data_IF_611753288132
#
_entry.id   IF_611753288132
#
_cell.length_a   1.000
_cell.length_b   1.000
_cell.length_c   1.000
_cell.angle_alpha   90.00
_cell.angle_beta   90.00
_cell.angle_gamma   90.00
#
_symmetry.space_group_name_H-M   'P 1'
#
loop_
_entity.id
_entity.type
_entity.pdbx_description
1 polymer ?
#
# COMPACT_ATOMS: atom_id res chain seq x y z
N UNK A 1 12.32 14.62 -7.93
CA UNK A 1 12.64 13.71 -7.11
C UNK A 1 14.07 14.02 -6.11
N UNK A 2 13.36 14.10 -4.70
CA UNK A 2 14.62 14.53 -3.60
C UNK A 2 15.61 13.32 -3.18
N UNK A 3 15.28 12.52 -4.09
CA UNK A 3 16.22 11.62 -3.27
C UNK A 3 18.16 11.76 -4.26
N UNK A 4 17.48 11.90 -5.55
CA UNK A 4 18.98 12.53 -6.26
C UNK A 4 19.03 13.97 -6.64
N UNK A 5 18.45 14.87 -5.74
CA UNK A 5 18.85 16.22 -5.86
C UNK A 5 19.85 16.52 -5.47
N UNK A 6 20.85 17.36 -6.46
CA UNK A 6 22.00 18.03 -5.50
C UNK A 6 21.35 19.06 -4.63
N UNK A 7 21.42 19.69 -3.15
CA UNK A 7 21.14 20.29 -1.98
C UNK A 7 20.08 19.58 -1.53
N UNK A 8 19.46 18.53 -1.51
CA UNK A 8 18.13 17.88 -0.75
C UNK A 8 19.25 18.20 0.58
N UNK A 9 18.67 18.24 1.78
CA UNK A 9 19.00 18.00 3.14
C UNK A 9 17.78 18.11 4.36
N UNK A 10 17.69 16.42 4.64
CA UNK A 10 16.68 16.67 6.13
C UNK A 10 17.64 16.29 7.07
N UNK A 11 17.01 16.93 8.08
CA UNK A 11 17.92 16.79 9.57
C UNK A 11 16.72 15.94 10.49
N UNK A 12 17.23 14.71 11.16
CA UNK A 12 16.59 13.75 11.55
C UNK A 12 15.91 14.43 13.02
N UNK A 13 17.01 14.92 14.04
CA UNK A 13 17.00 15.51 15.08
C UNK A 13 17.45 13.72 15.83
N UNK A 14 18.15 13.17 15.35
CA UNK A 14 18.41 11.94 15.77
C UNK A 14 17.06 10.53 15.57
N UNK A 15 15.64 11.04 15.76
CA UNK A 15 14.84 9.77 15.71
C UNK A 15 14.81 9.06 14.47
N UNK A 16 14.90 9.67 12.98
CA UNK A 16 15.52 8.78 11.95
C UNK A 16 16.86 8.67 11.80
N UNK A 17 17.44 8.48 12.80
CA UNK A 17 19.65 8.42 12.46
C UNK A 17 18.39 6.52 12.52
N UNK A 18 19.43 5.99 11.94
CA UNK A 18 19.97 4.63 12.01
C UNK A 18 20.21 4.22 13.56
N UNK A 19 19.23 2.81 13.89
CA UNK A 19 19.47 2.46 15.27
C UNK A 19 20.99 2.13 16.11
N UNK A 20 21.96 1.82 14.79
CA UNK A 20 23.34 2.06 15.43
C UNK A 20 24.01 3.30 16.44
N UNK A 21 23.64 4.37 15.58
CA UNK A 21 24.05 5.96 15.71
C UNK A 21 23.11 6.54 17.16
N UNK A 22 23.93 5.72 18.49
CA UNK A 22 22.84 6.03 19.38
C UNK A 22 23.06 7.56 20.11
N UNK A 23 23.41 8.58 19.98
CA UNK A 23 23.79 9.86 20.24
C UNK A 23 23.75 11.31 18.99
N UNK A 24 23.75 12.01 18.75
CA UNK A 24 23.92 13.30 18.15
C UNK A 24 22.53 13.05 17.12
N UNK A 25 22.32 14.04 16.43
CA UNK A 25 21.30 14.21 15.03
C UNK A 25 22.19 13.21 13.97
N UNK A 26 21.23 13.51 12.56
CA UNK A 26 21.73 12.47 11.18
C UNK A 26 21.24 13.83 10.57
N UNK A 27 21.92 13.95 9.07
CA UNK A 27 21.29 14.81 8.46
C UNK A 27 21.70 13.49 6.85
N UNK A 28 20.38 13.77 6.02
CA UNK A 28 20.04 12.46 5.19
C UNK A 28 20.64 13.14 3.88
N UNK A 29 21.15 13.16 2.84
CA UNK A 29 21.36 14.08 1.87
C UNK A 29 21.17 13.00 0.65
N UNK A 30 20.56 13.89 -0.31
CA UNK A 30 20.39 13.67 -1.80
C UNK A 30 21.83 12.80 -2.46
N UNK A 31 21.68 11.52 -3.24
CA UNK A 31 22.18 10.53 -3.89
C UNK A 31 22.58 10.37 -5.40
N UNK A 32 22.96 11.21 -6.30
CA UNK A 32 23.35 11.20 -7.59
C UNK A 32 23.86 9.86 -8.47
N UNK A 33 24.40 9.27 -7.65
CA UNK A 33 25.03 8.05 -7.85
C UNK A 33 23.81 6.48 -7.58
N UNK A 34 22.48 6.83 -7.50
CA UNK A 34 21.62 5.83 -7.38
C UNK A 34 21.69 5.28 -8.55
N UNK A 35 21.57 3.59 -8.40
CA UNK A 35 20.67 3.19 -9.24
C UNK A 35 19.41 3.29 -9.50
N UNK A 36 18.82 2.41 -10.51
CA UNK A 36 17.17 2.87 -10.95
C UNK A 36 16.44 1.95 -10.16
N UNK A 37 15.49 2.28 -9.35
CA UNK A 37 14.99 0.71 -8.57
C UNK A 37 14.14 -0.11 -9.93
N UNK A 38 14.00 -1.43 -10.05
CA UNK A 38 14.25 -2.64 -10.56
C UNK A 38 12.86 -3.35 -10.11
N UNK A 39 11.62 -3.57 -11.18
CA UNK A 39 11.34 -4.72 -10.41
C UNK A 39 10.94 -5.71 -11.51
N UNK A 40 10.66 -6.64 -11.79
CA UNK A 40 9.84 -7.98 -12.42
C UNK A 40 8.97 -7.89 -11.64
N UNK A 41 8.14 -7.81 -12.56
CA UNK A 41 6.53 -8.00 -12.82
C UNK A 41 6.22 -9.26 -12.83
N UNK A 42 5.31 -10.08 -12.66
CA UNK A 42 4.71 -11.46 -12.82
C UNK A 42 3.56 -11.38 -12.69
N UNK A 43 2.67 -11.69 -13.55
CA UNK A 43 1.25 -12.13 -13.19
C UNK A 43 0.59 -13.06 -14.27
N UNK A 44 -0.40 -14.18 -13.77
CA UNK A 44 -1.04 -14.99 -14.29
C UNK A 44 -2.49 -15.24 -13.61
N UNK A 45 -3.68 -15.06 -14.43
CA UNK A 45 -4.97 -15.07 -14.63
C UNK A 45 -5.86 -16.02 -15.31
N UNK A 46 -6.86 -16.07 -14.87
CA UNK A 46 -8.40 -16.91 -15.20
C UNK A 46 -9.52 -15.77 -15.40
N UNK A 47 -9.74 -15.40 -16.22
CA UNK A 47 -10.89 -14.92 -16.58
C UNK A 47 -12.45 -15.76 -17.35
N UNK A 48 -13.24 -15.61 -16.78
CA UNK A 48 -14.62 -16.08 -17.52
C UNK A 48 -15.38 -15.22 -17.78
N UNK A 49 -15.96 -14.87 -18.88
CA UNK A 49 -16.96 -13.91 -19.22
C UNK A 49 -17.91 -14.61 -20.47
N UNK A 50 -19.50 -14.35 -19.40
CA UNK A 50 -20.45 -15.07 -20.55
C UNK A 50 -21.64 -14.03 -20.19
N UNK A 51 -22.24 -13.59 -21.21
CA UNK A 51 -23.25 -12.38 -20.91
C UNK A 51 -22.93 -11.11 -20.12
N UNK A 52 -23.90 -11.38 -19.49
CA UNK A 52 -23.17 -10.26 -18.06
C UNK A 52 -22.62 -10.62 -16.86
N UNK A 53 -21.91 -12.20 -16.87
CA UNK A 53 -21.68 -12.57 -16.11
C UNK A 53 -19.85 -12.66 -16.00
N UNK A 54 -19.15 -12.07 -15.10
CA UNK A 54 -17.94 -11.86 -14.94
C UNK A 54 -17.07 -12.39 -13.59
N UNK A 55 -16.26 -13.26 -14.28
CA UNK A 55 -15.17 -13.80 -12.95
C UNK A 55 -14.19 -13.72 -13.02
N UNK A 56 -12.93 -13.32 -12.47
CA UNK A 56 -11.20 -13.25 -12.74
C UNK A 56 -10.80 -13.49 -11.19
N UNK A 57 -9.81 -14.37 -11.60
CA UNK A 57 -8.79 -14.49 -10.25
C UNK A 57 -7.35 -14.62 -11.13
N UNK A 58 -6.11 -13.48 -10.47
CA UNK A 58 -5.11 -13.63 -10.91
C UNK A 58 -4.21 -13.65 -9.53
N UNK A 59 -3.20 -14.27 -9.70
CA UNK A 59 -1.85 -14.49 -9.14
C UNK A 59 -1.11 -13.59 -9.38
N UNK A 60 -0.42 -12.65 -8.57
CA UNK A 60 0.64 -11.76 -9.34
C UNK A 60 2.07 -11.62 -8.05
N UNK A 61 2.90 -11.38 -8.50
CA UNK A 61 4.36 -11.64 -8.25
C UNK A 61 5.50 -10.33 -8.83
N UNK A 62 5.61 -9.28 -7.99
CA UNK A 62 6.50 -8.63 -7.58
C UNK A 62 7.76 -8.91 -6.69
N UNK A 63 9.51 -8.96 -7.90
CA UNK A 63 10.35 -9.03 -7.21
C UNK A 63 11.20 -7.82 -7.33
N UNK A 64 11.07 -7.04 -6.27
CA UNK A 64 11.49 -5.68 -6.47
C UNK A 64 13.04 -5.60 -5.85
N UNK A 65 13.89 -4.76 -6.50
CA UNK A 65 15.42 -4.46 -6.41
C UNK A 65 15.59 -3.10 -6.58
N UNK A 66 16.65 -3.01 -5.88
CA UNK A 66 17.40 -1.84 -5.95
C UNK A 66 16.49 -0.64 -4.88
N UNK A 67 15.22 -0.30 -4.26
CA UNK A 67 14.35 0.27 -3.92
C UNK A 67 14.98 1.92 -2.98
N UNK A 68 14.99 2.78 -3.65
CA UNK A 68 15.85 3.83 -2.57
C UNK A 68 15.27 3.77 -1.18
N UNK A 69 15.77 3.74 -0.34
CA UNK A 69 16.05 3.80 1.16
C UNK A 69 16.81 4.40 1.69
N UNK A 70 16.37 5.15 2.52
CA UNK A 70 17.61 6.07 3.54
C UNK A 70 18.34 5.28 4.12
N UNK A 71 19.84 5.59 3.83
CA UNK A 71 20.99 4.97 3.71
C UNK A 71 21.10 5.24 5.55
N UNK A 72 22.00 3.79 5.59
CA UNK A 72 22.16 3.61 7.17
C UNK A 72 24.02 3.58 7.69
N UNK A 73 24.76 3.81 5.99
CA UNK A 73 26.32 4.04 6.46
C UNK A 73 26.56 5.50 6.35
N UNK A 74 26.89 5.90 7.51
CA UNK A 74 27.71 7.48 7.94
C UNK A 74 28.14 7.27 6.91
N UNK A 75 28.64 8.56 5.80
CA UNK A 75 29.77 9.17 5.23
C UNK A 75 30.40 10.04 5.67
N UNK A 76 29.98 10.81 6.34
CA UNK A 76 30.59 11.64 7.85
C UNK A 76 29.99 12.43 8.74
N UNK A 77 30.62 13.35 9.19
CA UNK A 77 29.65 14.64 10.62
C UNK A 77 29.92 15.86 9.89
N UNK A 78 29.15 16.45 10.16
CA UNK A 78 29.30 17.89 10.51
C UNK A 78 30.18 18.69 11.47
N UNK A 79 30.35 19.90 11.61
CA UNK A 79 31.15 20.61 12.69
C UNK A 79 30.34 20.63 13.66
N UNK A 80 29.24 20.50 14.09
CA UNK A 80 28.43 20.34 15.20
C UNK A 80 28.10 18.89 15.48
N UNK A 81 28.88 18.29 15.04
CA UNK A 81 29.15 16.48 15.35
C UNK A 81 27.52 15.62 14.40
N UNK A 82 26.67 16.57 14.10
CA UNK A 82 25.98 15.34 13.65
C UNK A 82 26.37 14.99 12.23
N UNK A 83 25.82 13.46 12.18
CA UNK A 83 25.88 12.42 11.04
C UNK A 83 25.47 12.70 9.64
N UNK A 84 26.64 12.31 8.95
CA UNK A 84 26.19 12.72 7.36
C UNK A 84 25.36 11.12 6.69
N UNK A 85 24.13 10.55 6.32
CA UNK A 85 23.71 9.85 5.64
C UNK A 85 23.15 10.36 4.11
N UNK A 86 23.07 9.19 3.06
CA UNK A 86 22.94 9.58 2.00
C UNK A 86 21.68 8.51 1.42
N UNK A 87 20.46 8.63 0.57
CA UNK A 87 19.96 7.69 -0.20
C UNK A 87 20.68 6.81 -0.61
N UNK A 88 20.45 5.71 -0.39
CA UNK A 88 20.89 4.19 -1.21
C UNK A 88 20.21 3.54 -1.84
N UNK A 89 20.55 2.34 -2.59
CA UNK A 89 19.72 1.66 -3.13
C UNK A 89 19.73 0.41 -2.07
N UNK A 90 18.28 0.54 -1.45
CA UNK A 90 18.28 -0.75 -1.13
C UNK A 90 17.75 -2.18 -1.20
N UNK A 91 18.02 -3.68 -0.69
CA UNK A 91 17.87 -4.83 -1.08
C UNK A 91 16.28 -5.18 -1.58
N UNK A 92 16.34 -6.60 -1.80
CA UNK A 92 15.37 -6.79 -2.42
C UNK A 92 13.81 -7.13 -1.68
N UNK A 93 13.39 -6.66 -2.53
CA UNK A 93 11.61 -6.96 -1.40
C UNK A 93 10.60 -7.91 -2.69
N UNK A 94 9.89 -8.06 -2.08
CA UNK A 94 9.38 -9.24 -2.43
C UNK A 94 7.29 -8.99 -2.10
N UNK A 95 6.59 -8.49 -2.98
CA UNK A 95 5.09 -8.38 -2.88
C UNK A 95 4.53 -9.33 -3.93
N UNK A 96 3.43 -10.51 -3.32
CA UNK A 96 2.46 -11.43 -4.11
C UNK A 96 1.39 -11.36 -3.59
N UNK A 97 0.70 -11.78 -4.37
CA UNK A 97 -0.89 -11.91 -3.76
C UNK A 97 -1.63 -12.49 -4.59
N UNK A 98 -2.75 -12.49 -4.70
CA UNK A 98 -4.09 -13.15 -5.53
C UNK A 98 -5.10 -11.70 -5.48
N UNK A 99 -5.76 -11.66 -6.62
CA UNK A 99 -6.06 -10.27 -7.10
C UNK A 99 -7.96 -11.02 -7.52
N UNK A 100 -8.74 -10.98 -6.95
CA UNK A 100 -10.27 -11.32 -7.67
C UNK A 100 -11.21 -10.65 -7.92
N UNK A 101 -11.93 -10.61 -9.27
CA UNK A 101 -13.28 -9.68 -9.83
C UNK A 101 -14.16 -10.30 -10.02
N UNK A 102 -15.13 -9.98 -9.76
CA UNK A 102 -16.78 -10.65 -9.76
C UNK A 102 -17.60 -9.49 -10.17
N UNK A 103 -17.98 -9.47 -11.64
CA UNK A 103 -19.85 -9.25 -11.36
C UNK A 103 -21.28 -9.72 -12.14
N UNK A 104 -21.93 -9.72 -11.01
CA UNK A 104 -22.81 -11.05 -11.19
C UNK A 104 -24.47 -10.53 -11.08
N UNK A 105 -24.87 -10.48 -12.64
CA UNK A 105 -26.22 -10.25 -12.48
C UNK A 105 -27.47 -10.65 -11.60
N UNK A 106 -27.71 -10.82 -10.27
CA UNK A 106 -28.43 -11.11 -9.65
C UNK A 106 -29.93 -11.42 -9.72
N UNK A 107 -30.65 -9.99 -10.14
CA UNK A 107 -31.81 -9.76 -11.05
C UNK A 107 -31.64 -9.02 -12.25
N UNK A 108 -31.68 -10.02 -13.61
CA UNK A 108 -31.06 -9.27 -14.77
C UNK A 108 -31.94 -8.09 -15.08
N UNK A 109 -31.06 -7.06 -15.77
CA UNK A 109 -31.36 -5.36 -16.07
C UNK A 109 -32.16 -4.48 -14.31
N UNK A 110 -31.66 -4.98 -13.31
CA UNK A 110 -32.24 -5.07 -12.68
C UNK A 110 -31.49 -4.93 -11.44
N UNK A 111 -30.55 -6.26 -10.74
CA UNK A 111 -30.07 -5.82 -9.17
C UNK A 111 -28.10 -6.72 -9.84
N UNK A 112 -27.41 -6.11 -9.55
CA UNK A 112 -26.32 -6.25 -10.06
C UNK A 112 -25.10 -6.46 -8.89
N UNK A 113 -24.32 -7.53 -8.79
CA UNK A 113 -23.30 -7.43 -7.45
C UNK A 113 -22.38 -7.29 -8.09
N UNK A 114 -21.60 -6.37 -7.42
CA UNK A 114 -20.13 -6.18 -7.84
C UNK A 114 -19.09 -6.63 -6.89
N UNK A 115 -18.17 -7.52 -7.00
CA UNK A 115 -17.09 -7.85 -5.95
C UNK A 115 -15.58 -7.59 -6.42
N UNK A 116 -14.46 -6.77 -6.00
CA UNK A 116 -13.15 -7.02 -6.08
C UNK A 116 -12.51 -7.22 -4.65
N UNK A 117 -11.59 -8.22 -4.49
CA UNK A 117 -11.06 -8.75 -4.10
C UNK A 117 -9.33 -8.89 -3.83
N UNK A 118 -8.59 -8.32 -2.84
CA UNK A 118 -6.99 -8.20 -3.06
C UNK A 118 -6.80 -8.97 -1.84
N UNK A 119 -5.73 -10.24 -1.88
CA UNK A 119 -5.70 -10.87 -0.71
C UNK A 119 -3.65 -10.64 -1.01
N UNK A 120 -2.71 -10.10 0.17
CA UNK A 120 -1.91 -9.82 0.13
C UNK A 120 -1.25 -11.10 1.03
N UNK A 121 -0.11 -12.43 0.08
CA UNK A 121 0.22 -13.30 0.74
C UNK A 121 1.57 -12.97 1.35
N UNK A 122 2.35 -12.17 0.37
CA UNK A 122 3.58 -11.64 0.71
C UNK A 122 3.78 -10.44 0.79
N UNK A 123 4.42 -8.99 1.14
CA UNK A 123 4.48 -8.37 1.26
C UNK A 123 5.81 -7.48 2.78
N UNK A 124 7.28 -7.99 1.85
CA UNK A 124 8.20 -7.75 2.78
C UNK A 124 9.30 -7.58 2.17
N UNK A 125 10.59 -6.72 2.67
CA UNK A 125 12.04 -6.57 2.81
C UNK A 125 12.24 -7.91 2.92
N UNK A 126 12.88 -8.42 2.10
CA UNK A 126 14.10 -9.68 2.19
C UNK A 126 15.01 -9.29 2.88
N UNK A 127 16.20 -8.53 3.66
CA UNK A 127 16.87 -8.00 4.05
C UNK A 127 16.53 -7.86 6.00
N UNK A 128 15.55 -7.36 6.33
CA UNK A 128 14.77 -7.01 7.26
C UNK A 128 13.71 -7.63 7.66
N UNK A 129 13.10 -8.61 6.82
CA UNK A 129 11.66 -9.23 6.89
C UNK A 129 10.72 -8.28 7.26
N UNK A 130 10.77 -6.75 7.92
CA UNK A 130 9.51 -6.19 7.55
C UNK A 130 8.92 -5.47 6.57
N UNK A 131 7.58 -5.24 6.89
CA UNK A 131 6.86 -5.24 5.83
C UNK A 131 7.30 -3.95 4.66
N UNK A 132 6.86 -4.18 3.48
CA UNK A 132 7.78 -3.00 2.63
C UNK A 132 6.27 -1.92 2.52
N UNK A 133 4.94 -2.11 2.65
CA UNK A 133 4.38 -1.35 3.26
C UNK A 133 3.25 -2.20 4.23
N UNK A 134 3.00 -1.09 4.69
CA UNK A 134 1.95 -1.21 6.00
C UNK A 134 0.44 -1.26 4.95
N UNK A 135 -0.19 -2.69 5.34
CA UNK A 135 -1.38 -2.95 4.16
C UNK A 135 -2.04 -3.64 4.36
N UNK A 136 -3.35 -3.70 4.37
CA UNK A 136 -4.40 -4.60 5.37
C UNK A 136 -4.00 -6.04 4.14
N UNK A 137 -4.30 -6.90 5.05
CA UNK A 137 -4.03 -8.33 4.55
C UNK A 137 -4.98 -8.77 3.50
N UNK A 138 -5.80 -8.00 3.67
CA UNK A 138 -6.68 -8.10 2.73
C UNK A 138 -7.59 -7.07 2.56
N UNK A 139 -8.21 -6.71 1.07
CA UNK A 139 -9.07 -5.82 0.92
C UNK A 139 -10.11 -6.07 0.20
N UNK A 140 -11.43 -6.50 0.30
CA UNK A 140 -12.31 -6.76 -0.54
C UNK A 140 -13.71 -5.94 -0.27
N UNK A 141 -13.62 -5.12 -1.54
CA UNK A 141 -14.91 -4.01 -1.92
C UNK A 141 -15.84 -4.66 -2.78
N UNK A 142 -17.08 -4.98 -2.43
CA UNK A 142 -18.51 -5.35 -2.69
C UNK A 142 -19.83 -3.89 -2.86
N UNK A 143 -20.45 -3.81 -4.33
CA UNK A 143 -21.22 -2.98 -4.70
C UNK A 143 -22.40 -3.83 -4.48
N UNK A 144 -23.66 -3.24 -4.70
CA UNK A 144 -25.16 -3.96 -4.76
C UNK A 144 -25.63 -2.68 -5.48
N UNK A 145 -25.70 -2.72 -6.64
CA UNK A 145 -26.59 -1.58 -7.04
C UNK A 145 -28.00 -2.36 -7.87
N UNK A 146 -29.22 -1.23 -7.33
CA UNK A 146 -30.53 -1.61 -7.78
C UNK A 146 -31.54 -0.42 -7.97
N UNK A 147 -31.76 -1.45 -9.76
CA UNK A 147 -32.35 -0.43 -10.44
C UNK A 147 -33.89 -0.80 -9.64
N UNK A 148 -34.73 -0.34 -8.70
CA UNK A 148 -36.15 -0.49 -8.11
C UNK A 148 -36.82 -0.37 -8.83
N UNK A 149 -36.98 0.98 -9.75
CA UNK A 149 -37.78 1.44 -10.48
C UNK A 149 -37.23 2.32 -11.89
N UNK A 150 -37.77 2.34 -12.94
CA UNK A 150 -37.28 3.55 -13.66
C UNK A 150 -36.76 5.27 -12.78
N UNK A 151 -37.39 5.09 -12.33
CA UNK A 151 -37.06 7.15 -11.75
C UNK A 151 -36.38 6.65 -10.28
N UNK A 152 -35.97 5.14 -9.78
CA UNK A 152 -35.15 5.24 -8.37
C UNK A 152 -34.34 3.79 -8.16
N UNK A 153 -33.12 4.18 -7.60
CA UNK A 153 -32.35 3.47 -7.52
C UNK A 153 -31.44 3.43 -6.52
N UNK A 154 -31.29 2.48 -6.14
CA UNK A 154 -30.52 2.10 -4.16
C UNK A 154 -29.29 1.58 -4.68
N UNK A 155 -27.81 2.01 -3.98
CA UNK A 155 -26.90 1.19 -4.12
C UNK A 155 -26.21 0.82 -2.36
N UNK A 156 -25.32 -0.03 -2.49
CA UNK A 156 -24.88 -0.72 -1.11
C UNK A 156 -23.31 -1.10 -1.35
N UNK A 157 -22.64 -0.05 -0.64
CA UNK A 157 -21.36 -0.47 -0.87
C UNK A 157 -20.54 -0.81 0.39
N UNK A 158 -19.78 -2.28 0.42
CA UNK A 158 -19.29 -2.66 1.53
C UNK A 158 -17.75 -2.64 1.38
N UNK A 159 -17.02 -2.23 2.01
CA UNK A 159 -15.49 -2.82 1.75
C UNK A 159 -14.99 -3.50 3.37
N UNK A 160 -14.53 -4.87 2.94
CA UNK A 160 -13.70 -5.05 4.05
C UNK A 160 -12.23 -4.95 4.30
N UNK A 161 -11.79 -4.66 5.49
CA UNK A 161 -10.28 -4.48 5.63
C UNK A 161 -10.12 -5.21 6.43
N UNK A 162 -9.19 -5.94 5.65
CA UNK A 162 -8.22 -7.46 6.95
C UNK A 162 -7.50 -6.35 7.74
N UNK A 163 -6.54 -7.33 9.04
CA UNK A 163 -5.48 -6.92 9.69
C UNK A 163 -4.35 -6.05 9.03
N UNK A 164 -4.07 -5.01 9.39
CA UNK A 164 -2.59 -4.39 9.26
C UNK A 164 -1.68 -4.74 10.49
N UNK A 165 -0.54 -4.98 9.84
CA UNK A 165 0.87 -5.52 10.69
C UNK A 165 1.84 -4.35 10.70
N UNK A 166 2.34 -3.66 11.82
CA UNK A 166 2.94 -2.80 11.49
C UNK A 166 4.60 -3.80 11.52
N UNK A 167 5.80 -3.11 11.65
CA UNK A 167 7.32 -3.41 11.50
C UNK A 167 7.47 -4.23 12.71
N UNK A 168 7.89 -4.83 12.43
CA UNK A 168 8.97 -6.37 13.40
C UNK A 168 10.20 -5.92 13.98
N UNK A 169 11.12 -5.19 12.99
CA UNK A 169 12.44 -4.87 13.28
C UNK A 169 12.45 -3.49 13.28
N UNK A 170 13.03 -2.81 14.46
CA UNK A 170 13.35 -1.41 13.99
C UNK A 170 14.68 -1.42 13.31
N UNK A 171 14.29 0.17 12.43
CA UNK A 171 15.73 0.15 11.70
C UNK A 171 15.95 1.61 12.24
N UNK A 172 15.31 2.38 12.56
CA UNK A 172 15.56 4.15 13.41
C UNK A 172 15.99 3.90 14.92
N UNK A 173 16.67 4.87 15.03
CA UNK A 173 17.33 4.78 17.37
C UNK A 173 15.98 5.00 16.96
N UNK A 174 14.85 5.57 17.21
CA UNK A 174 13.50 6.08 17.58
C UNK A 174 12.58 4.55 18.11
N UNK A 175 12.68 4.15 17.19
CA UNK A 175 12.01 2.72 17.41
C UNK A 175 12.71 1.94 18.15
N UNK A 176 14.21 1.69 17.86
CA UNK A 176 15.09 0.91 19.03
C UNK A 176 15.09 1.66 20.59
N UNK A 177 14.74 2.59 20.95
CA UNK A 177 14.95 3.19 21.94
C UNK A 177 13.50 3.67 22.70
N UNK A 178 12.58 4.18 21.81
CA UNK A 178 11.32 4.28 22.86
C UNK A 178 10.13 2.54 21.94
N UNK A 179 10.64 1.76 21.26
CA UNK A 179 9.99 0.86 21.09
C UNK A 179 9.17 0.62 19.69
N UNK A 180 9.54 -0.63 19.29
CA UNK A 180 7.88 -0.10 17.92
C UNK A 180 6.67 -0.54 18.52
N UNK A 181 5.50 0.34 17.85
CA UNK A 181 4.66 0.42 17.94
C UNK A 181 3.98 -1.32 17.51
N UNK A 182 3.45 -2.01 18.69
CA UNK A 182 2.89 -3.59 18.30
C UNK A 182 1.98 -3.56 18.00
N UNK A 183 0.94 -2.37 17.71
CA UNK A 183 -0.11 -2.15 17.63
C UNK A 183 -0.63 -1.98 16.05
N UNK A 184 -1.04 -3.48 16.01
CA UNK A 184 -2.14 -3.86 15.29
C UNK A 184 -3.26 -3.35 14.91
N UNK A 185 -3.54 -3.01 13.58
CA UNK A 185 -5.15 -2.57 13.37
C UNK A 185 -5.97 -3.36 12.80
N UNK A 186 -6.84 -4.10 14.38
CA UNK A 186 -8.10 -5.26 13.18
C UNK A 186 -8.54 -5.27 12.18
N UNK A 187 -9.05 -5.91 11.83
CA UNK A 187 -9.70 -6.04 10.73
C UNK A 187 -11.20 -5.29 10.93
N UNK A 188 -11.62 -4.96 9.83
CA UNK A 188 -12.90 -4.09 10.11
C UNK A 188 -13.82 -3.42 8.67
N UNK A 189 -14.84 -3.17 8.64
CA UNK A 189 -15.61 -2.92 7.66
C UNK A 189 -15.86 -1.28 7.16
N UNK A 190 -16.11 -0.93 6.13
CA UNK A 190 -17.20 0.62 5.96
C UNK A 190 -18.45 -0.09 5.35
N UNK A 191 -19.34 0.55 5.32
CA UNK A 191 -20.65 0.22 4.74
C UNK A 191 -21.45 1.84 4.40
N UNK A 192 -21.41 1.92 3.10
CA UNK A 192 -22.20 2.87 2.60
C UNK A 192 -23.46 2.58 1.67
N UNK A 193 -24.24 3.67 1.53
CA UNK A 193 -25.95 3.54 1.10
C UNK A 193 -26.05 4.44 0.29
N UNK A 194 -26.62 4.53 -0.91
CA UNK A 194 -26.71 5.57 -2.10
C UNK A 194 -28.18 5.26 -2.13
N UNK A 195 -28.91 6.56 -2.71
CA UNK A 195 -30.18 6.66 -3.16
C UNK A 195 -30.39 7.51 -4.25
N UNK A 196 -31.26 7.37 -5.39
CA UNK A 196 -31.08 8.57 -6.39
C UNK A 196 -32.53 8.12 -6.86
N UNK A 197 -32.76 9.47 -6.92
CA UNK A 197 -34.55 9.38 -7.70
C UNK A 197 -34.43 10.69 -8.77
N UNK A 198 -34.80 10.11 -10.01
CA UNK A 198 -34.91 11.34 -10.92
C UNK A 198 -36.61 11.31 -10.76
N UNK A 199 -36.67 12.77 -10.45
CA UNK A 199 -38.02 13.29 -10.22
C UNK A 199 -38.63 13.68 -11.66
N UNK A 200 -37.36 14.50 -12.82
CA UNK A 200 -38.07 13.98 -14.36
C UNK A 200 -36.07 14.30 -15.09
N UNK A 201 -36.86 14.92 -16.33
CA UNK A 201 -35.12 14.34 -17.80
C UNK A 201 -34.26 16.06 -16.50
N UNK A 202 -35.02 16.65 -15.93
CA UNK A 202 -34.16 17.65 -15.56
C UNK A 202 -33.20 17.58 -14.24
N UNK A 203 -34.30 17.10 -12.98
CA UNK A 203 -33.66 16.90 -12.06
C UNK A 203 -33.83 15.71 -11.10
N UNK A 204 -32.31 15.17 -10.76
CA UNK A 204 -31.86 13.82 -9.80
C UNK A 204 -31.45 14.48 -8.57
N UNK A 205 -32.26 13.99 -7.51
CA UNK A 205 -32.29 14.15 -6.38
C UNK A 205 -30.99 12.61 -5.80
#
# INVERSE_FOLDING_TARGET
>A
LYQSSEGYLLYSKGNGCPKDITSGGCYLIGNKDLDPEISVNKEIGLEFTWEDYHASVTYFRNDYQNKIVAGDNVIGQTASGAYILKWQNGGKALVDGIEASMSFPLVKDRLNWNTNATWMITSEQKDTGNPLSVIPKYTINNSLNWTITQAFSASVNWTLYGRQKPRTHAETRSEDTGGLSGKELGAYSLVGTNFNYDINKNLRL
#
